data_IF_484939172622
#
_entry.id   IF_484939172622
#
_cell.length_a   1.000
_cell.length_b   1.000
_cell.length_c   1.000
_cell.angle_alpha   90.00
_cell.angle_beta   90.00
_cell.angle_gamma   90.00
#
_symmetry.space_group_name_H-M   'P 1'
#
loop_
_entity.id
_entity.type
_entity.pdbx_description
1 polymer ?
#
# COMPACT_ATOMS: atom_id res chain seq x y z
N UNK A 1 10.80 14.17 48.75
CA UNK A 1 9.89 12.80 48.39
C UNK A 1 10.47 11.61 47.38
N UNK A 2 10.87 10.50 48.29
CA UNK A 2 11.92 9.55 47.87
C UNK A 2 11.23 8.41 47.32
N UNK A 3 11.20 7.72 46.62
CA UNK A 3 10.53 6.67 46.30
C UNK A 3 11.22 5.50 46.81
N UNK A 4 10.85 4.29 47.55
CA UNK A 4 11.39 3.49 47.46
C UNK A 4 11.17 2.48 46.80
N UNK A 5 11.89 1.73 45.74
CA UNK A 5 11.97 0.67 45.32
C UNK A 5 12.06 -0.66 45.80
N UNK A 6 10.92 -1.22 46.07
CA UNK A 6 10.72 -2.11 46.83
C UNK A 6 10.84 -4.02 45.73
N UNK A 7 11.93 -3.89 45.61
CA UNK A 7 13.18 -4.78 44.86
C UNK A 7 12.11 -6.59 45.37
N UNK A 8 11.00 -7.33 46.46
CA UNK A 8 11.04 -8.41 46.58
C UNK A 8 9.63 -8.20 45.62
N UNK A 9 9.28 -7.40 44.72
CA UNK A 9 8.09 -7.84 43.56
C UNK A 9 8.75 -8.75 42.49
N UNK A 10 10.06 -8.60 42.49
CA UNK A 10 10.79 -9.37 41.30
C UNK A 10 10.76 -10.60 41.22
N UNK A 11 10.15 -11.72 40.70
CA UNK A 11 10.31 -12.92 40.63
C UNK A 11 11.87 -13.55 40.68
N UNK A 12 11.80 -14.51 41.38
CA UNK A 12 13.36 -14.63 41.31
C UNK A 12 13.63 -15.90 40.54
N UNK A 13 14.09 -15.94 39.46
CA UNK A 13 14.45 -16.52 38.53
C UNK A 13 15.30 -17.44 38.62
N UNK A 14 15.12 -18.57 39.38
CA UNK A 14 15.86 -19.57 39.74
C UNK A 14 17.15 -19.98 38.72
N UNK A 15 18.14 -20.12 38.92
CA UNK A 15 19.32 -19.94 38.35
C UNK A 15 19.29 -21.71 37.52
N UNK A 16 18.34 -22.29 37.77
CA UNK A 16 18.14 -23.37 37.44
C UNK A 16 18.94 -23.89 36.10
N UNK A 17 20.14 -24.42 35.99
CA UNK A 17 20.51 -24.45 34.43
C UNK A 17 20.89 -23.80 33.34
N UNK A 18 21.49 -22.81 33.58
CA UNK A 18 21.27 -21.91 32.71
C UNK A 18 22.19 -22.49 31.07
N UNK A 19 23.38 -23.19 31.52
CA UNK A 19 24.14 -24.00 30.62
C UNK A 19 23.15 -24.56 29.46
N UNK A 20 21.59 -25.09 30.12
CA UNK A 20 21.20 -25.96 29.21
C UNK A 20 20.49 -25.18 27.91
N UNK A 21 19.55 -23.94 28.66
CA UNK A 21 19.19 -22.90 27.68
C UNK A 21 20.25 -22.42 26.52
N UNK A 22 21.65 -22.12 27.01
CA UNK A 22 22.46 -21.70 26.13
C UNK A 22 22.99 -22.86 25.04
N UNK A 23 23.11 -24.02 25.55
CA UNK A 23 22.97 -25.52 24.53
C UNK A 23 21.80 -25.89 23.57
N UNK A 24 20.90 -25.48 24.47
CA UNK A 24 19.56 -25.62 23.38
C UNK A 24 19.22 -24.80 22.66
N UNK A 25 19.55 -23.31 22.61
CA UNK A 25 19.77 -21.85 21.81
C UNK A 25 20.80 -22.48 20.82
N UNK A 26 21.97 -22.91 20.97
CA UNK A 26 23.15 -23.34 20.03
C UNK A 26 22.22 -24.36 18.95
N UNK A 27 21.44 -25.62 19.65
CA UNK A 27 21.54 -26.80 19.20
C UNK A 27 20.42 -25.64 18.17
N UNK A 28 19.45 -25.54 18.62
CA UNK A 28 18.49 -24.09 17.33
C UNK A 28 18.91 -24.03 16.62
N UNK A 29 19.87 -22.96 16.67
CA UNK A 29 20.66 -22.37 15.77
C UNK A 29 21.16 -22.90 14.48
N UNK A 30 21.84 -24.13 14.90
CA UNK A 30 22.30 -25.38 14.15
C UNK A 30 21.39 -25.64 13.24
N UNK A 31 20.07 -26.25 13.89
CA UNK A 31 19.00 -26.89 12.88
C UNK A 31 18.70 -25.85 12.13
N UNK A 32 18.38 -24.80 12.16
CA UNK A 32 17.78 -22.97 11.72
C UNK A 32 19.22 -23.28 10.60
N UNK A 33 20.16 -23.09 11.01
CA UNK A 33 21.55 -23.00 9.88
C UNK A 33 21.21 -24.37 8.73
N UNK A 34 21.14 -24.94 9.18
CA UNK A 34 21.33 -26.48 7.86
C UNK A 34 19.53 -26.16 7.18
N UNK A 35 18.24 -25.59 8.22
CA UNK A 35 17.23 -25.56 7.33
C UNK A 35 17.12 -24.15 6.25
N UNK A 36 18.03 -23.38 6.56
CA UNK A 36 18.21 -22.19 5.61
C UNK A 36 19.34 -22.02 4.56
N UNK A 37 20.29 -23.27 4.76
CA UNK A 37 21.40 -23.79 3.76
C UNK A 37 20.33 -24.62 2.76
N UNK A 38 19.35 -25.44 3.46
CA UNK A 38 18.77 -26.23 2.29
C UNK A 38 17.83 -25.24 1.16
N UNK A 39 17.19 -24.44 1.99
CA UNK A 39 16.38 -23.89 1.28
C UNK A 39 17.43 -22.13 0.37
N UNK A 40 18.48 -22.08 0.76
CA UNK A 40 19.04 -21.31 0.13
C UNK A 40 20.02 -22.10 -0.82
N UNK A 41 20.45 -23.48 -0.94
CA UNK A 41 20.67 -24.07 -2.14
C UNK A 41 19.75 -24.66 -3.20
N UNK A 42 18.53 -24.80 -2.95
CA UNK A 42 17.17 -25.11 -3.63
C UNK A 42 16.79 -23.72 -4.40
N UNK A 43 17.29 -22.27 -3.78
CA UNK A 43 16.69 -21.50 -4.38
C UNK A 43 17.81 -20.84 -5.05
N UNK A 44 18.92 -21.12 -5.13
CA UNK A 44 20.22 -20.67 -5.44
C UNK A 44 20.29 -21.40 -6.96
N UNK A 45 19.87 -22.39 -7.20
CA UNK A 45 19.42 -23.14 -8.70
C UNK A 45 18.41 -23.21 -9.65
N UNK A 46 17.57 -22.66 -8.35
CA UNK A 46 16.05 -21.85 -9.38
C UNK A 46 16.14 -20.36 -9.45
N UNK A 47 16.69 -19.31 -8.71
CA UNK A 47 17.18 -18.13 -8.58
C UNK A 47 17.61 -17.65 -10.22
N UNK A 48 18.44 -18.04 -11.00
CA UNK A 48 18.37 -17.60 -12.37
C UNK A 48 17.52 -17.77 -12.95
N UNK A 49 16.56 -19.34 -12.81
CA UNK A 49 15.49 -18.84 -13.70
C UNK A 49 14.52 -18.07 -13.25
N UNK A 50 14.09 -18.05 -11.64
CA UNK A 50 13.59 -16.52 -11.30
C UNK A 50 13.59 -15.46 -11.52
N UNK A 51 14.51 -14.69 -11.92
CA UNK A 51 14.79 -13.35 -12.42
C UNK A 51 15.15 -13.96 -13.49
N UNK A 52 15.41 -14.42 -14.61
CA UNK A 52 14.70 -14.77 -15.93
C UNK A 52 13.49 -14.29 -16.27
N UNK A 53 12.46 -14.87 -15.44
CA UNK A 53 10.91 -15.19 -15.42
C UNK A 53 10.62 -13.95 -15.53
N UNK A 54 10.79 -13.32 -14.16
CA UNK A 54 10.65 -11.90 -13.43
C UNK A 54 10.86 -10.56 -14.53
N UNK A 55 12.60 -10.86 -15.53
CA UNK A 55 12.64 -9.85 -16.63
C UNK A 55 11.73 -10.71 -17.50
N UNK A 56 11.13 -10.96 -18.33
CA UNK A 56 10.35 -11.85 -19.37
C UNK A 56 9.05 -10.78 -19.07
N UNK A 57 8.40 -11.15 -17.56
CA UNK A 57 6.91 -11.08 -17.54
C UNK A 57 6.70 -9.25 -17.24
N UNK A 58 7.78 -8.87 -16.52
CA UNK A 58 7.57 -7.50 -16.00
C UNK A 58 9.12 -7.23 -15.67
N UNK A 59 10.08 -6.81 -16.51
CA UNK A 59 11.09 -6.34 -16.40
C UNK A 59 11.23 -4.74 -15.70
N UNK A 60 10.19 -4.23 -15.68
CA UNK A 60 10.39 -2.84 -14.72
C UNK A 60 10.08 -3.37 -12.88
N UNK A 61 10.19 -4.84 -12.99
CA UNK A 61 10.04 -4.77 -11.22
C UNK A 61 11.58 -4.63 -10.85
N UNK A 62 12.42 -5.07 -11.80
CA UNK A 62 14.24 -5.48 -11.82
C UNK A 62 14.66 -4.40 -11.80
N UNK A 63 14.14 -3.23 -13.08
CA UNK A 63 14.83 -2.15 -12.99
C UNK A 63 14.17 -1.17 -12.22
N UNK A 64 12.82 -1.09 -11.45
CA UNK A 64 12.42 -0.30 -10.16
C UNK A 64 13.47 -0.97 -8.90
N UNK A 65 13.93 -2.66 -9.14
CA UNK A 65 15.10 -2.85 -7.87
C UNK A 65 16.61 -2.23 -8.10
N UNK A 66 16.60 -1.82 -9.23
CA UNK A 66 18.31 -1.64 -9.70
C UNK A 66 17.81 0.43 -9.50
N UNK A 67 17.37 0.76 -9.98
CA UNK A 67 17.02 2.28 -9.82
C UNK A 67 16.82 2.75 -8.16
N UNK A 68 16.40 1.78 -8.02
CA UNK A 68 15.99 2.39 -6.00
C UNK A 68 17.51 2.12 -5.55
N UNK A 69 18.28 0.98 -6.19
CA UNK A 69 19.96 0.36 -5.38
C UNK A 69 20.91 1.87 -5.84
N UNK A 70 20.52 2.45 -6.93
CA UNK A 70 21.16 3.66 -7.34
C UNK A 70 20.88 4.73 -6.47
N UNK A 71 19.53 5.18 -6.43
CA UNK A 71 19.19 5.96 -5.88
C UNK A 71 19.55 5.92 -3.99
N UNK A 72 19.79 4.97 -3.80
CA UNK A 72 20.38 3.91 -2.32
C UNK A 72 21.66 4.76 -2.50
N UNK A 73 22.48 4.34 -3.07
CA UNK A 73 24.20 5.03 -3.44
C UNK A 73 24.26 6.19 -3.41
N UNK A 74 23.48 6.96 -3.77
CA UNK A 74 23.51 8.36 -4.04
C UNK A 74 23.43 9.37 -2.89
N UNK A 75 22.05 7.98 -2.06
CA UNK A 75 21.51 9.36 -0.91
C UNK A 75 22.88 8.87 0.15
N UNK A 76 22.94 7.96 0.48
CA UNK A 76 24.06 7.19 1.23
C UNK A 76 24.97 6.26 0.72
N UNK A 77 25.97 6.52 0.45
CA UNK A 77 26.70 5.53 -0.27
C UNK A 77 27.31 4.18 0.74
N UNK A 78 26.94 4.77 1.67
CA UNK A 78 27.82 3.04 2.74
C UNK A 78 26.53 2.01 2.01
N UNK A 79 25.50 2.79 3.03
CA UNK A 79 24.45 1.81 2.97
C UNK A 79 24.24 1.27 1.39
N UNK A 80 24.02 2.12 0.48
CA UNK A 80 24.23 2.01 -1.17
C UNK A 80 25.08 0.89 -1.35
N UNK A 81 26.80 0.54 -0.77
CA UNK A 81 27.57 -0.32 -1.13
C UNK A 81 27.33 -2.13 -0.15
N UNK A 82 27.03 -1.83 0.66
CA UNK A 82 26.45 -2.90 1.41
C UNK A 82 25.29 -3.28 0.67
N UNK A 83 24.17 -2.88 0.26
CA UNK A 83 22.82 -3.51 -0.58
C UNK A 83 23.21 -3.35 -1.61
N UNK A 84 24.22 -3.12 -2.27
CA UNK A 84 24.88 -3.66 -3.61
C UNK A 84 25.64 -4.86 -3.09
N UNK A 85 26.52 -5.37 -2.56
CA UNK A 85 27.08 -6.37 -2.30
C UNK A 85 26.56 -7.34 -1.15
N UNK A 86 25.77 -7.08 -0.53
CA UNK A 86 24.32 -7.93 -0.01
C UNK A 86 23.01 -8.33 -1.58
N UNK A 87 23.46 -7.64 -2.27
CA UNK A 87 22.09 -8.23 -3.66
C UNK A 87 22.97 -9.26 -4.78
N UNK A 88 24.61 -9.00 -4.21
CA UNK A 88 25.59 -10.49 -4.69
C UNK A 88 25.20 -11.61 -4.14
N UNK A 89 25.67 -11.47 -2.81
CA UNK A 89 25.57 -12.13 -1.60
C UNK A 89 24.42 -13.12 -1.46
N UNK A 90 23.16 -12.50 -1.68
CA UNK A 90 21.98 -12.74 -1.25
C UNK A 90 20.91 -12.80 -2.79
N UNK A 91 21.59 -13.07 -3.85
CA UNK A 91 21.17 -13.00 -5.34
C UNK A 91 19.74 -14.28 -5.30
N UNK A 92 20.21 -15.28 -4.89
CA UNK A 92 18.70 -16.30 -4.85
C UNK A 92 17.68 -15.73 -4.21
N UNK A 93 18.02 -15.01 -2.60
CA UNK A 93 16.66 -14.22 -2.02
C UNK A 93 16.12 -13.26 -2.57
N UNK A 94 17.23 -12.37 -3.52
CA UNK A 94 16.57 -10.98 -3.94
C UNK A 94 16.14 -11.57 -5.13
N UNK A 95 16.12 -12.90 -6.08
CA UNK A 95 15.80 -13.40 -7.13
C UNK A 95 14.20 -13.64 -6.97
N UNK A 96 14.23 -14.02 -5.79
CA UNK A 96 12.66 -14.86 -5.15
C UNK A 96 11.82 -13.64 -4.60
N UNK A 97 12.41 -12.47 -4.27
CA UNK A 97 11.75 -11.42 -3.66
C UNK A 97 10.98 -10.49 -5.30
N UNK A 98 11.85 -10.65 -6.06
CA UNK A 98 11.77 -9.72 -7.39
C UNK A 98 10.51 -10.28 -7.77
N UNK A 99 10.44 -11.80 -7.81
CA UNK A 99 9.49 -12.53 -8.69
C UNK A 99 8.08 -12.61 -7.77
N UNK A 100 8.15 -12.61 -6.78
CA UNK A 100 7.02 -12.46 -5.48
C UNK A 100 6.84 -11.12 -5.68
N UNK A 101 6.88 -10.31 -5.83
CA UNK A 101 6.85 -8.63 -6.16
C UNK A 101 6.18 -8.72 -7.46
N UNK A 102 6.15 -9.39 -8.52
CA UNK A 102 6.29 -9.06 -9.49
C UNK A 102 4.43 -9.68 -9.70
N UNK A 103 4.57 -11.11 -9.03
CA UNK A 103 3.45 -12.01 -9.06
C UNK A 103 2.06 -11.00 -7.99
N UNK A 104 2.83 -10.24 -7.34
CA UNK A 104 1.70 -9.20 -6.38
C UNK A 104 1.43 -8.19 -7.22
N UNK A 105 2.23 -7.56 -7.28
CA UNK A 105 1.72 -6.84 -8.99
C UNK A 105 0.80 -6.68 -9.44
N UNK A 106 0.82 -8.11 -10.23
CA UNK A 106 -0.37 -8.77 -11.41
C UNK A 106 -1.79 -8.95 -10.64
N UNK A 107 -1.49 -9.03 -9.46
CA UNK A 107 -2.80 -9.43 -8.81
C UNK A 107 -3.13 -7.88 -8.04
N UNK A 108 -2.49 -7.08 -7.56
CA UNK A 108 -2.79 -5.68 -8.06
C UNK A 108 -3.40 -4.90 -8.92
N UNK A 109 -2.57 -5.12 -10.25
CA UNK A 109 -3.16 -4.19 -11.40
C UNK A 109 -4.22 -5.11 -12.15
N UNK A 110 -4.26 -6.79 -11.53
CA UNK A 110 -5.55 -6.55 -12.19
C UNK A 110 -7.01 -6.52 -11.17
N UNK A 111 -7.29 -6.35 -9.98
CA UNK A 111 -7.89 -5.92 -9.43
C UNK A 111 -8.30 -4.48 -9.75
N UNK A 112 -7.14 -3.60 -9.52
CA UNK A 112 -7.19 -2.34 -10.08
C UNK A 112 -7.98 -2.69 -11.74
N UNK A 113 -7.79 -3.08 -12.31
CA UNK A 113 -8.68 -2.99 -13.80
C UNK A 113 -9.71 -3.34 -13.43
N UNK A 114 -10.20 -4.36 -12.84
CA UNK A 114 -11.41 -4.90 -12.49
C UNK A 114 -12.07 -3.72 -12.19
N UNK A 115 -11.93 -2.99 -11.30
CA UNK A 115 -12.76 -1.93 -10.26
C UNK A 115 -12.64 -0.62 -11.44
N UNK A 116 -11.60 -0.33 -12.26
CA UNK A 116 -11.79 0.40 -12.86
C UNK A 116 -12.30 -0.04 -14.64
N UNK A 117 -12.53 -1.31 -14.68
CA UNK A 117 -13.76 -1.45 -15.82
C UNK A 117 -14.69 -1.47 -15.05
N UNK A 118 -15.19 -2.05 -13.89
CA UNK A 118 -16.31 -1.59 -13.46
C UNK A 118 -16.84 -0.41 -13.06
N UNK A 119 -15.89 0.75 -13.02
CA UNK A 119 -15.89 1.97 -12.72
C UNK A 119 -16.41 2.75 -14.58
N UNK A 120 -15.69 1.64 -14.93
CA UNK A 120 -15.62 2.35 -16.77
C UNK A 120 -17.05 1.95 -16.78
N UNK A 121 -17.37 0.31 -16.95
CA UNK A 121 -18.81 0.03 -17.44
C UNK A 121 -19.58 0.95 -16.74
N UNK A 122 -19.92 1.14 -15.26
CA UNK A 122 -21.11 2.02 -14.90
C UNK A 122 -21.16 3.35 -15.08
N UNK A 123 -19.95 3.61 -15.73
CA UNK A 123 -19.29 5.06 -16.49
C UNK A 123 -20.52 4.94 -17.96
N UNK A 124 -20.08 3.99 -18.67
CA UNK A 124 -20.83 4.46 -19.72
C UNK A 124 -22.37 4.41 -19.78
N UNK A 125 -23.17 4.64 -18.99
CA UNK A 125 -24.42 4.22 -18.56
C UNK A 125 -24.80 5.87 -17.22
N UNK A 126 -24.06 6.51 -16.57
CA UNK A 126 -24.14 7.20 -15.48
C UNK A 126 -22.90 8.20 -15.65
N UNK A 127 -22.86 9.27 -15.62
CA UNK A 127 -21.68 10.46 -15.21
C UNK A 127 -20.99 10.83 -16.65
N UNK A 128 -21.69 11.44 -17.36
CA UNK A 128 -21.11 12.37 -17.85
C UNK A 128 -20.23 13.24 -17.68
N UNK A 129 -19.20 13.19 -17.58
CA UNK A 129 -18.00 14.23 -17.12
C UNK A 129 -18.47 15.54 -17.29
N UNK A 130 -18.66 17.08 -16.63
CA UNK A 130 -19.41 18.07 -16.26
C UNK A 130 -18.21 18.72 -17.75
N UNK A 131 -19.10 19.15 -18.65
CA UNK A 131 -18.20 19.98 -19.83
C UNK A 131 -18.63 21.23 -18.67
N UNK A 132 -17.55 21.76 -18.65
CA UNK A 132 -17.36 23.42 -17.83
C UNK A 132 -17.89 23.70 -19.04
N UNK A 133 -19.23 24.19 -19.69
CA UNK A 133 -19.70 25.39 -20.81
C UNK A 133 -19.31 26.61 -19.83
N UNK A 134 -18.38 27.32 -20.95
CA UNK A 134 -18.04 28.25 -20.92
C UNK A 134 -18.85 29.13 -21.12
N UNK A 135 -19.48 29.94 -19.68
CA UNK A 135 -20.61 31.15 -19.61
C UNK A 135 -20.32 31.47 -20.35
N UNK A 136 -21.44 31.72 -21.47
CA UNK A 136 -21.69 32.65 -22.53
C UNK A 136 -23.06 33.53 -21.47
N UNK A 137 -22.72 34.59 -21.22
CA UNK A 137 -23.11 35.58 -20.28
C UNK A 137 -24.56 35.77 -21.17
N UNK A 138 -25.93 34.84 -20.00
CA UNK A 138 -27.21 35.03 -20.06
C UNK A 138 -27.59 36.45 -20.98
N UNK A 139 -28.17 36.38 -22.51
CA UNK A 139 -28.57 37.56 -23.18
C UNK A 139 -30.51 37.79 -22.09
N UNK A 140 -29.49 38.87 -20.81
CA UNK A 140 -31.46 39.08 -20.17
C UNK A 140 -32.60 39.34 -20.92
N UNK A 141 -32.96 38.48 -20.59
CA UNK A 141 -34.55 38.81 -21.51
C UNK A 141 -35.35 39.75 -20.69
N UNK A 142 -35.69 40.97 -21.15
CA UNK A 142 -36.14 41.74 -20.32
C UNK A 142 -37.70 41.81 -20.67
N UNK A 143 -38.05 41.54 -19.50
CA UNK A 143 -39.76 40.82 -18.84
C UNK A 143 -40.75 41.92 -19.09
N UNK A 144 -41.39 41.88 -19.80
CA UNK A 144 -42.85 42.47 -20.00
C UNK A 144 -43.34 42.81 -18.97
N UNK A 145 -43.50 44.30 -18.89
CA UNK A 145 -44.51 45.15 -17.93
C UNK A 145 -45.91 44.55 -17.70
N UNK A 146 -45.74 43.75 -16.25
CA UNK A 146 -47.34 43.13 -15.96
C UNK A 146 -48.07 44.64 -15.63
N UNK A 147 -49.44 44.02 -16.29
CA UNK A 147 -50.52 44.77 -16.41
C UNK A 147 -51.14 44.68 -15.14
N UNK A 148 -51.49 45.72 -14.17
CA UNK A 148 -52.58 46.03 -13.36
C UNK A 148 -53.61 45.42 -12.91
N UNK A 149 -54.32 44.30 -11.85
CA UNK A 149 -55.65 44.21 -12.27
C UNK A 149 -55.68 43.42 -10.55
N UNK A 150 -56.41 44.08 -9.40
CA UNK A 150 -57.55 43.48 -9.20
C UNK A 150 -57.29 42.38 -7.88
N UNK A 151 -57.44 43.23 -6.99
CA UNK A 151 -57.95 42.65 -5.54
C UNK A 151 -59.47 42.30 -5.44
N UNK A 152 -58.83 40.28 -4.96
CA UNK A 152 -60.36 39.42 -4.40
C UNK A 152 -59.93 39.10 -3.47
N UNK A 153 -60.35 39.18 -2.16
CA UNK A 153 -60.20 38.83 -0.93
C UNK A 153 -60.19 37.17 -1.07
N UNK A 154 -59.21 36.64 -0.86
CA UNK A 154 -59.30 35.05 -0.92
C UNK A 154 -58.95 34.24 0.40
N UNK A 155 -59.91 33.48 1.16
CA UNK A 155 -60.20 32.95 2.50
C UNK A 155 -58.94 32.27 2.98
N UNK A 156 -57.84 32.15 2.50
CA UNK A 156 -56.59 31.31 3.21
C UNK A 156 -56.22 32.40 4.61
N UNK A 157 -56.34 33.10 5.14
CA UNK A 157 -55.92 34.10 6.33
C UNK A 157 -57.05 32.63 7.21
N UNK A 158 -57.67 32.30 7.80
CA UNK A 158 -58.72 31.75 8.42
C UNK A 158 -57.53 30.52 8.75
N UNK A 159 -57.10 30.00 8.22
CA UNK A 159 -56.52 28.30 8.29
C UNK A 159 -55.37 28.88 9.75
N UNK A 160 -55.21 29.87 9.66
CA UNK A 160 -53.76 30.22 10.97
C UNK A 160 -53.89 30.27 12.24
N UNK A 161 -55.18 30.89 12.65
CA UNK A 161 -55.99 31.75 13.73
C UNK A 161 -56.60 30.54 14.64
N UNK A 162 -56.80 29.32 14.24
CA UNK A 162 -57.13 28.41 15.81
C UNK A 162 -55.70 27.76 16.51
N UNK A 163 -56.00 28.23 17.87
CA UNK A 163 -54.56 27.91 18.43
C UNK A 163 -55.43 27.37 19.55
#
# INVERSE_FOLDING_TARGET
MAIYFNSSQFPNFEQKSSWKVIVGSIIGLITLFWLAKGVFFILNIIAPFLLIITLILNYKVVLGYGTWLLELIKRDLLLGILAAIGTVFFFPVVSAYLFGKMLLLRKVNKMKNEFNTQNTFYQNEEFTSYEEVEEIAPNILKLPKTAEKQTNSNNYDTFFEQK
#
